data_IF_408018087974
#
_entry.id   IF_408018087974
#
_cell.length_a   1.000
_cell.length_b   1.000
_cell.length_c   1.000
_cell.angle_alpha   90.00
_cell.angle_beta   90.00
_cell.angle_gamma   90.00
#
_symmetry.space_group_name_H-M   'P 1'
#
loop_
_entity.id
_entity.type
_entity.pdbx_description
1 polymer ?
#
# COMPACT_ATOMS: atom_id res chain seq x y z
N UNK A 1 -20.06 -3.80 -9.80
CA UNK A 1 -18.92 -4.25 -9.59
C UNK A 1 -17.76 -3.54 -10.09
N UNK A 2 -16.84 -2.65 -9.44
CA UNK A 2 -15.93 -1.35 -10.11
C UNK A 2 -15.09 -2.59 -10.57
N UNK A 3 -14.62 -1.62 -11.99
CA UNK A 3 -13.99 -2.29 -12.57
C UNK A 3 -12.02 -1.82 -12.97
N UNK A 4 -11.20 -1.97 -12.83
CA UNK A 4 -10.04 -1.41 -12.77
C UNK A 4 -9.41 -2.24 -14.16
N UNK A 5 -9.16 -0.89 -14.84
CA UNK A 5 -8.78 -0.86 -16.49
C UNK A 5 -6.68 -0.79 -16.34
N UNK A 6 -6.03 -1.15 -17.30
CA UNK A 6 -4.55 -0.82 -17.51
C UNK A 6 -4.46 0.26 -18.20
N UNK A 7 -3.67 1.31 -17.69
CA UNK A 7 -3.29 2.22 -18.34
C UNK A 7 -2.24 1.85 -20.04
N UNK A 8 -2.81 0.91 -20.08
CA UNK A 8 -1.61 0.48 -21.67
C UNK A 8 -2.78 0.11 -22.20
N UNK A 9 -4.05 -0.53 -21.96
CA UNK A 9 -5.36 -0.57 -22.68
C UNK A 9 -5.91 -1.87 -22.37
N UNK A 10 -5.39 -3.38 -21.39
CA UNK A 10 -5.72 -4.41 -21.07
C UNK A 10 -6.71 -4.36 -20.70
N UNK A 11 -7.26 -5.33 -20.33
CA UNK A 11 -8.81 -5.36 -19.83
C UNK A 11 -9.41 -5.25 -18.80
N UNK A 12 -10.14 -5.34 -18.27
CA UNK A 12 -11.07 -5.09 -16.69
C UNK A 12 -10.26 -6.17 -15.87
N UNK A 13 -9.74 -5.61 -14.30
CA UNK A 13 -9.64 -6.80 -13.67
C UNK A 13 -10.42 -6.16 -12.28
N UNK A 14 -10.59 -7.26 -11.21
CA UNK A 14 -11.46 -7.44 -10.05
C UNK A 14 -10.54 -6.67 -8.75
N UNK A 15 -10.88 -6.28 -8.14
CA UNK A 15 -9.78 -5.06 -6.86
C UNK A 15 -9.23 -6.06 -6.38
N UNK A 16 -10.04 -7.60 -5.99
CA UNK A 16 -8.85 -8.15 -5.65
C UNK A 16 -7.59 -8.40 -6.33
N UNK A 17 -7.85 -9.00 -7.65
CA UNK A 17 -7.09 -9.26 -8.68
C UNK A 17 -5.44 -7.82 -8.58
N UNK A 18 -6.24 -6.41 -8.82
CA UNK A 18 -5.73 -5.35 -8.44
C UNK A 18 -4.98 -5.25 -7.69
N UNK A 19 -5.30 -5.29 -5.96
CA UNK A 19 -4.66 -5.27 -5.07
C UNK A 19 -3.60 -6.36 -4.47
N UNK A 20 -3.44 -7.67 -5.05
CA UNK A 20 -2.65 -8.36 -5.37
C UNK A 20 -1.49 -8.23 -5.97
N UNK A 21 -2.00 -7.91 -7.16
CA UNK A 21 -0.48 -8.08 -8.55
C UNK A 21 0.20 -6.50 -8.24
N UNK A 22 -0.65 -5.82 -7.75
CA UNK A 22 -0.15 -4.00 -8.14
C UNK A 22 0.16 -3.39 -9.01
N UNK A 23 0.53 -4.59 -10.06
CA UNK A 23 0.76 -4.17 -12.03
C UNK A 23 -0.12 -4.91 -12.80
N UNK A 24 -0.52 -4.08 -13.75
CA UNK A 24 -1.43 -5.09 -14.92
C UNK A 24 -0.17 -6.11 -15.45
N UNK A 25 -0.68 -7.11 -16.16
CA UNK A 25 0.22 -8.15 -16.81
C UNK A 25 0.66 -7.67 -17.99
N UNK A 26 0.13 -6.38 -18.53
CA UNK A 26 0.65 -5.58 -19.90
C UNK A 26 1.94 -4.63 -19.34
N UNK A 27 2.53 -4.45 -18.13
CA UNK A 27 3.12 -3.64 -17.54
C UNK A 27 2.56 -2.01 -17.18
N UNK A 28 1.20 -1.98 -17.42
CA UNK A 28 0.64 -1.00 -17.19
C UNK A 28 0.39 -0.89 -15.38
N UNK A 29 -0.10 0.57 -15.28
CA UNK A 29 -1.10 0.50 -13.51
C UNK A 29 -2.29 0.34 -13.76
N UNK A 30 -3.05 -0.10 -12.70
CA UNK A 30 -4.69 -0.24 -12.45
C UNK A 30 -4.91 1.15 -12.38
N UNK A 31 -6.06 1.78 -13.45
CA UNK A 31 -6.84 2.37 -12.54
C UNK A 31 -8.19 2.12 -12.72
N UNK A 32 -8.96 3.15 -11.91
CA UNK A 32 -11.07 2.20 -11.82
C UNK A 32 -11.27 3.29 -12.56
N UNK A 33 -12.03 1.79 -13.95
CA UNK A 33 -12.87 2.44 -14.95
C UNK A 33 -13.70 3.90 -14.67
N UNK A 34 -14.06 4.24 -13.02
CA UNK A 34 -14.38 5.35 -13.36
C UNK A 34 -13.88 6.02 -11.93
N UNK A 35 -13.35 7.88 -11.98
CA UNK A 35 -13.60 8.48 -10.56
C UNK A 35 -15.07 8.30 -10.35
N UNK A 36 -14.79 8.10 -8.31
CA UNK A 36 -16.12 8.15 -8.04
C UNK A 36 -16.28 9.85 -7.56
N UNK A 37 -17.57 10.13 -7.93
CA UNK A 37 -17.98 12.22 -7.28
C UNK A 37 -18.06 11.56 -5.88
N UNK A 38 -18.22 12.88 -5.24
CA UNK A 38 -18.31 13.29 -3.58
C UNK A 38 -18.94 14.31 -3.88
N UNK A 39 -20.11 14.53 -3.11
CA UNK A 39 -20.99 15.66 -2.85
C UNK A 39 -19.91 16.50 -1.25
N UNK A 40 -19.07 17.54 -1.79
CA UNK A 40 -18.50 17.75 -0.16
C UNK A 40 -19.00 17.80 1.60
N UNK A 41 -20.36 17.97 1.67
CA UNK A 41 -21.48 17.41 2.37
C UNK A 41 -21.39 16.30 3.18
N UNK A 42 -21.39 15.25 2.32
CA UNK A 42 -21.03 14.45 2.65
C UNK A 42 -19.86 13.73 3.22
N UNK A 43 -18.51 14.23 2.57
CA UNK A 43 -17.82 13.87 3.52
C UNK A 43 -17.55 14.38 4.49
N UNK A 44 -17.67 15.98 4.75
CA UNK A 44 -17.61 16.63 6.24
C UNK A 44 -18.28 15.98 6.74
N UNK A 45 -19.49 15.14 6.50
CA UNK A 45 -20.03 14.41 7.81
C UNK A 45 -19.37 13.03 8.51
N UNK A 46 -18.00 12.96 8.07
CA UNK A 46 -16.65 11.74 8.85
C UNK A 46 -16.55 12.18 10.06
N UNK A 47 -16.63 12.09 11.13
CA UNK A 47 -16.32 12.49 12.05
C UNK A 47 -14.48 12.06 12.66
N UNK A 48 -14.14 10.91 11.72
CA UNK A 48 -12.85 10.50 12.25
C UNK A 48 -11.99 10.21 10.44
N UNK A 49 -10.85 10.67 10.73
CA UNK A 49 -10.06 10.42 9.15
C UNK A 49 -10.29 8.68 8.84
N UNK A 50 -10.44 7.89 9.69
CA UNK A 50 -10.85 6.25 9.28
C UNK A 50 -12.63 6.39 8.67
N UNK A 51 -13.24 7.10 8.81
CA UNK A 51 -14.90 7.16 8.03
C UNK A 51 -14.73 7.84 7.19
N UNK A 52 -13.73 8.99 6.98
CA UNK A 52 -13.59 9.54 5.39
C UNK A 52 -13.09 8.79 4.61
N UNK A 53 -11.78 8.40 4.84
CA UNK A 53 -11.26 7.01 4.03
C UNK A 53 -12.54 6.13 3.71
N UNK A 54 -13.34 5.81 4.71
CA UNK A 54 -13.98 4.74 4.23
C UNK A 54 -15.31 4.77 3.38
N UNK A 55 -16.11 6.35 3.36
CA UNK A 55 -16.55 7.20 3.05
C UNK A 55 -16.27 7.15 1.30
N UNK A 56 -15.18 7.61 1.11
CA UNK A 56 -13.99 7.84 0.13
C UNK A 56 -13.85 6.73 -1.06
N UNK A 57 -13.52 5.49 0.06
CA UNK A 57 -13.19 4.12 -0.71
C UNK A 57 -14.19 3.37 -0.89
N UNK A 58 -15.22 3.46 -0.34
CA UNK A 58 -16.55 2.14 -1.11
C UNK A 58 -17.11 2.38 -2.31
N UNK A 59 -16.88 3.38 -2.90
CA UNK A 59 -17.74 2.94 -4.46
C UNK A 59 -16.41 2.03 -5.49
N UNK A 60 -15.18 2.32 -4.61
CA UNK A 60 -13.87 0.98 -5.50
C UNK A 60 -14.24 -0.40 -4.98
N UNK A 61 -14.70 -0.51 -3.77
CA UNK A 61 -14.81 -1.87 -3.33
C UNK A 61 -16.47 -2.44 -3.40
N UNK A 62 -17.51 -1.47 -3.83
CA UNK A 62 -18.72 -1.89 -4.62
C UNK A 62 -18.29 -3.75 -4.92
N UNK A 63 -19.16 -4.72 -4.24
CA UNK A 63 -19.41 -5.86 -5.24
C UNK A 63 -17.64 -6.47 -4.82
N UNK A 64 -16.93 -6.15 -4.11
CA UNK A 64 -15.62 -6.59 -3.41
C UNK A 64 -16.50 -7.84 -2.55
N UNK A 65 -15.13 -8.76 -2.27
CA UNK A 65 -15.41 -9.91 -1.29
C UNK A 65 -14.72 -8.79 0.11
N UNK A 66 -14.15 -7.85 -0.20
CA UNK A 66 -13.58 -6.91 1.12
C UNK A 66 -14.76 -5.57 1.28
N UNK A 67 -15.92 -5.64 0.52
CA UNK A 67 -17.11 -4.25 1.08
C UNK A 67 -17.13 -4.86 2.33
N UNK A 68 -17.71 -5.62 3.21
CA UNK A 68 -17.48 -5.51 4.33
C UNK A 68 -17.15 -5.66 5.30
N UNK A 69 -15.76 -5.14 5.24
CA UNK A 69 -14.78 -5.13 5.74
C UNK A 69 -14.36 -4.16 5.56
N UNK A 70 -14.26 -2.93 4.63
CA UNK A 70 -13.80 -2.20 4.64
C UNK A 70 -13.78 -0.79 5.66
N UNK A 71 -14.70 -1.01 6.04
CA UNK A 71 -14.93 0.32 8.19
C UNK A 71 -13.17 -0.28 8.80
N UNK A 72 -13.58 -2.11 9.01
CA UNK A 72 -12.14 -2.72 9.91
C UNK A 72 -10.99 -2.05 9.42
N UNK A 73 -10.89 -2.44 8.17
CA UNK A 73 -9.52 -2.37 7.15
C UNK A 73 -9.27 -0.31 7.03
N UNK A 74 -10.01 0.35 7.03
CA UNK A 74 -9.85 1.78 7.21
C UNK A 74 -9.24 2.08 8.52
N UNK A 75 -10.22 1.39 9.88
CA UNK A 75 -10.19 1.92 11.33
C UNK A 75 -8.20 1.60 11.64
N UNK A 76 -7.85 0.14 10.78
CA UNK A 76 -7.15 -0.51 11.12
C UNK A 76 -6.02 0.66 10.49
N UNK A 77 -5.92 0.94 9.25
CA UNK A 77 -4.57 1.59 8.32
C UNK A 77 -4.98 3.02 8.94
N UNK A 78 -5.95 3.77 9.50
CA UNK A 78 -5.67 4.93 10.52
C UNK A 78 -5.93 5.20 11.82
N UNK A 79 -5.65 3.94 12.43
CA UNK A 79 -5.34 4.27 13.82
C UNK A 79 -3.82 5.31 14.50
N UNK A 80 -3.21 5.35 13.85
CA UNK A 80 -2.70 6.85 13.82
C UNK A 80 -2.72 7.68 13.89
N UNK A 81 -2.91 8.69 15.06
CA UNK A 81 -3.10 10.18 15.09
C UNK A 81 -3.02 10.88 13.23
N UNK A 82 -3.64 11.73 12.85
CA UNK A 82 -3.37 12.52 11.88
C UNK A 82 -3.76 14.17 12.42
N UNK A 83 -2.99 14.73 13.54
CA UNK A 83 -3.25 16.23 13.87
C UNK A 83 -3.03 17.44 12.60
N UNK A 84 -3.42 18.22 12.85
CA UNK A 84 -3.42 19.23 11.90
C UNK A 84 -2.55 20.46 13.11
N UNK A 85 -1.37 20.69 12.89
CA UNK A 85 -1.12 21.45 13.98
C UNK A 85 -0.82 23.02 13.43
N UNK A 86 -0.98 24.15 14.18
CA UNK A 86 -0.87 24.98 13.46
C UNK A 86 0.57 25.80 13.86
N UNK A 87 0.94 26.50 12.77
CA UNK A 87 2.67 26.40 12.87
C UNK A 87 2.68 28.00 12.70
N UNK A 88 1.77 28.98 12.59
CA UNK A 88 2.17 30.33 12.40
C UNK A 88 0.37 30.82 13.32
N UNK A 89 0.39 32.14 13.39
CA UNK A 89 -0.69 32.89 13.57
C UNK A 89 -1.62 33.14 12.28
N UNK A 90 -2.70 33.59 12.31
CA UNK A 90 -3.28 33.73 10.95
C UNK A 90 -2.95 35.12 10.88
N UNK A 91 -2.37 35.24 9.60
CA UNK A 91 -1.98 36.46 8.87
C UNK A 91 -2.63 37.06 7.87
N UNK A 92 -3.74 37.81 7.61
CA UNK A 92 -4.23 38.10 6.52
C UNK A 92 -5.34 37.08 5.71
N UNK A 93 -6.00 36.49 7.08
CA UNK A 93 -6.88 35.43 6.84
C UNK A 93 -6.09 34.00 6.25
N UNK A 94 -4.57 33.65 6.31
CA UNK A 94 -4.03 32.76 5.76
C UNK A 94 -3.79 32.30 7.14
N UNK A 95 -3.44 31.36 7.01
CA UNK A 95 -2.93 30.53 8.15
C UNK A 95 -1.61 29.48 7.65
N UNK A 96 -0.13 29.28 8.04
CA UNK A 96 0.25 27.92 7.82
C UNK A 96 -0.28 26.54 8.46
N UNK A 97 -0.38 25.22 8.19
CA UNK A 97 -0.68 24.52 8.65
C UNK A 97 0.14 23.49 8.53
N UNK A 98 0.68 22.14 9.30
CA UNK A 98 1.08 21.01 9.25
C UNK A 98 0.35 19.93 9.52
N UNK A 99 -0.26 19.24 8.50
CA UNK A 99 -0.57 18.05 8.94
C UNK A 99 0.12 16.81 8.61
N UNK A 100 0.58 16.03 10.02
CA UNK A 100 1.54 15.32 10.63
C UNK A 100 1.15 14.20 10.34
N UNK A 101 1.77 13.29 9.15
CA UNK A 101 1.65 11.78 8.60
C UNK A 101 2.77 10.81 9.38
N UNK A 102 3.03 11.38 9.84
CA UNK A 102 4.76 10.33 10.54
C UNK A 102 4.41 9.99 12.40
N UNK A 103 3.00 9.93 12.52
CA UNK A 103 3.05 9.14 13.68
C UNK A 103 2.57 7.91 13.82
N UNK A 104 2.30 7.03 12.75
CA UNK A 104 3.16 5.42 12.12
C UNK A 104 4.43 5.04 12.79
N UNK A 105 4.03 3.55 13.07
CA UNK A 105 5.23 2.82 13.50
C UNK A 105 6.49 2.94 12.72
N UNK A 106 6.42 3.70 11.34
CA UNK A 106 8.05 3.87 10.62
C UNK A 106 7.88 5.28 10.28
N UNK A 107 7.10 5.93 11.37
CA UNK A 107 7.40 7.63 11.13
C UNK A 107 7.42 8.35 9.77
N UNK A 108 6.55 7.31 9.01
CA UNK A 108 6.34 8.23 7.62
C UNK A 108 4.85 7.90 7.36
N UNK A 109 4.47 8.95 6.08
CA UNK A 109 2.91 8.89 5.60
C UNK A 109 2.76 7.47 4.86
N UNK A 110 4.16 6.92 4.56
CA UNK A 110 3.83 5.25 3.94
C UNK A 110 3.06 4.46 4.61
N UNK A 111 2.78 4.58 5.99
CA UNK A 111 2.27 3.90 6.79
C UNK A 111 0.57 3.80 6.66
N UNK A 112 -0.15 4.51 6.43
CA UNK A 112 -1.57 4.39 6.43
C UNK A 112 -2.07 3.70 5.00
N UNK A 113 -1.09 3.57 3.89
CA UNK A 113 -1.30 3.07 2.50
C UNK A 113 -0.27 1.63 2.88
N UNK A 114 0.25 1.47 3.67
CA UNK A 114 0.91 -0.23 3.71
C UNK A 114 0.14 -1.30 4.15
N UNK A 115 -0.18 -0.67 5.51
CA UNK A 115 -1.47 -0.64 6.72
C UNK A 115 -2.63 -1.10 5.90
N UNK A 116 -3.37 -0.40 5.35
CA UNK A 116 -4.62 -0.55 4.48
C UNK A 116 -4.13 -1.17 3.35
N UNK A 117 -3.43 -1.57 2.23
CA UNK A 117 -3.13 -2.68 1.32
C UNK A 117 -3.07 -4.20 2.31
N UNK A 118 -1.91 -4.23 3.43
CA UNK A 118 -1.64 -5.20 4.03
C UNK A 118 -3.16 -5.85 4.42
N UNK A 119 -3.76 -5.04 5.47
CA UNK A 119 -5.64 -5.57 5.87
C UNK A 119 -6.07 -5.84 4.68
N UNK A 120 -5.87 -5.40 3.77
CA UNK A 120 -7.05 -6.24 2.37
C UNK A 120 -6.51 -7.17 1.97
N UNK A 121 -5.05 -7.54 1.86
CA UNK A 121 -4.66 -9.11 1.39
C UNK A 121 -4.58 -9.62 2.56
N UNK A 122 -4.87 -9.79 3.40
CA UNK A 122 -4.92 -10.88 4.92
C UNK A 122 -5.88 -11.27 4.43
N UNK A 123 -7.67 -10.71 4.50
CA UNK A 123 -8.96 -10.58 3.88
C UNK A 123 -8.59 -11.48 3.12
N UNK A 124 -8.14 -11.08 1.84
CA UNK A 124 -8.21 -11.72 0.88
C UNK A 124 -7.68 -13.01 0.90
N UNK A 125 -6.65 -13.39 1.60
CA UNK A 125 -6.15 -14.31 1.64
C UNK A 125 -6.10 -15.57 3.08
N UNK A 126 -7.50 -14.86 3.55
CA UNK A 126 -7.96 -15.74 4.63
C UNK A 126 -8.85 -16.33 4.26
N UNK A 127 -9.58 -16.08 3.17
CA UNK A 127 -11.08 -16.89 1.99
C UNK A 127 -10.23 -17.60 1.79
N UNK A 128 -8.97 -17.48 1.18
CA UNK A 128 -8.66 -18.59 0.00
C UNK A 128 -8.53 -20.12 0.75
N UNK A 129 -8.15 -21.31 0.03
CA UNK A 129 -7.92 -22.70 0.18
C UNK A 129 -6.28 -22.70 1.33
N UNK A 130 -6.43 -23.10 2.21
CA UNK A 130 -5.17 -23.63 3.12
C UNK A 130 -3.85 -24.08 2.13
N UNK A 131 -4.35 -24.45 0.93
CA UNK A 131 -3.11 -25.15 0.04
C UNK A 131 -2.71 -24.21 -0.97
N UNK A 132 -3.15 -23.05 -1.16
CA UNK A 132 -3.28 -21.63 -1.66
C UNK A 132 -2.04 -21.12 -1.40
N UNK A 133 -0.72 -20.88 -2.36
CA UNK A 133 0.65 -20.25 -2.31
C UNK A 133 0.52 -19.37 -1.43
N UNK A 134 1.32 -19.22 -1.14
CA UNK A 134 1.83 -18.13 0.23
C UNK A 134 2.15 -16.63 -0.74
N UNK A 135 1.71 -15.79 -0.81
CA UNK A 135 1.96 -14.62 -1.10
C UNK A 135 3.21 -13.92 -1.16
N UNK A 136 4.05 -13.43 -2.38
CA UNK A 136 5.54 -12.89 -1.96
C UNK A 136 5.38 -11.34 -2.50
N UNK A 137 5.34 -10.41 -1.10
CA UNK A 137 6.00 -9.11 -1.81
C UNK A 137 6.74 -8.96 -1.86
N UNK A 138 6.96 -8.42 -2.86
CA UNK A 138 8.91 -7.68 -3.54
C UNK A 138 8.71 -6.29 -3.71
N UNK A 139 9.63 -5.79 -2.88
CA UNK A 139 9.70 -4.16 -2.70
C UNK A 139 11.10 -4.28 -3.02
N UNK A 140 11.13 -2.89 -3.84
CA UNK A 140 12.23 -1.64 -3.52
C UNK A 140 12.41 -0.87 -3.05
N UNK A 141 13.20 0.08 -2.50
CA UNK A 141 12.97 0.88 -1.52
C UNK A 141 14.64 1.30 -1.60
N UNK A 142 14.36 3.02 -1.28
CA UNK A 142 15.58 3.71 -0.48
C UNK A 142 15.28 4.09 0.65
N UNK A 143 14.46 3.51 1.30
CA UNK A 143 14.24 3.50 3.13
C UNK A 143 12.94 3.63 3.31
N UNK A 144 11.98 4.74 3.90
CA UNK A 144 10.47 4.45 4.23
C UNK A 144 9.63 4.01 3.65
N UNK A 145 10.15 3.64 2.66
CA UNK A 145 8.64 2.91 2.01
C UNK A 145 8.74 1.28 2.09
N UNK A 146 10.29 0.80 2.45
CA UNK A 146 10.58 -0.74 2.85
C UNK A 146 10.14 -0.77 4.27
N UNK A 147 10.64 0.22 5.00
CA UNK A 147 10.50 0.02 6.26
C UNK A 147 8.55 0.08 6.28
N UNK A 148 7.77 0.83 5.63
CA UNK A 148 6.54 0.84 6.03
C UNK A 148 5.79 -0.41 5.66
N UNK A 149 6.07 -0.84 4.22
CA UNK A 149 5.72 -2.52 4.09
C UNK A 149 6.48 -3.39 4.99
N UNK A 150 7.35 -3.56 5.15
CA UNK A 150 7.85 -4.50 6.29
C UNK A 150 7.11 -4.31 7.24
N UNK A 151 7.00 -3.74 8.02
CA UNK A 151 6.43 -3.14 9.42
C UNK A 151 4.46 -3.44 9.16
N UNK A 152 4.41 -3.33 8.00
CA UNK A 152 2.35 -3.36 7.87
C UNK A 152 2.34 -4.98 7.37
N UNK A 153 3.44 -5.60 6.97
CA UNK A 153 3.27 -7.14 6.63
C UNK A 153 3.84 -8.05 7.76
N UNK A 154 4.55 -7.44 8.77
CA UNK A 154 4.69 -8.07 9.80
C UNK A 154 4.00 -9.09 10.43
N UNK A 155 4.24 -10.16 10.72
CA UNK A 155 3.55 -11.39 11.45
C UNK A 155 2.48 -11.59 10.39
N UNK A 156 2.26 -11.14 9.49
CA UNK A 156 0.99 -12.07 8.72
C UNK A 156 1.05 -12.95 7.84
N UNK A 157 0.03 -14.10 8.04
CA UNK A 157 -0.28 -15.27 8.21
C UNK A 157 -0.13 -15.18 6.33
N UNK A 158 0.05 -16.30 5.58
CA UNK A 158 0.35 -16.45 4.65
C UNK A 158 1.02 -15.71 3.45
N UNK A 159 1.97 -14.63 3.68
CA UNK A 159 2.10 -13.64 3.33
C UNK A 159 4.07 -13.59 3.77
N UNK A 160 4.88 -13.53 2.75
CA UNK A 160 6.33 -13.50 2.64
C UNK A 160 6.28 -11.62 2.35
N UNK A 161 7.55 -11.37 2.77
CA UNK A 161 7.89 -9.79 2.36
C UNK A 161 9.24 -10.10 1.85
N UNK A 162 9.73 -9.36 0.52
CA UNK A 162 11.16 -9.36 0.30
C UNK A 162 11.69 -8.04 0.04
N UNK A 163 12.27 -6.77 0.93
CA UNK A 163 12.68 -5.81 0.64
C UNK A 163 13.88 -5.63 0.11
N UNK A 164 13.88 -5.50 -1.65
CA UNK A 164 15.36 -5.00 -1.96
C UNK A 164 16.31 -3.65 -1.53
N UNK A 165 17.15 -3.20 -0.66
CA UNK A 165 17.80 -1.96 -0.96
C UNK A 165 18.88 -1.77 -1.28
N UNK A 166 19.65 -1.02 -1.81
CA UNK A 166 20.79 -0.54 -2.08
C UNK A 166 21.54 -0.61 -1.01
N UNK A 167 23.37 -1.66 -0.78
CA UNK A 167 23.86 -1.39 0.62
C UNK A 167 24.78 -0.25 0.54
N UNK A 168 24.59 0.57 1.90
CA UNK A 168 25.27 1.23 1.78
C UNK A 168 24.80 2.78 1.48
N UNK A 169 23.67 2.97 1.02
CA UNK A 169 23.01 3.77 0.21
C UNK A 169 21.94 4.43 1.15
N UNK A 170 21.13 3.82 2.45
CA UNK A 170 20.30 4.44 2.92
C UNK A 170 21.26 4.71 4.59
N UNK A 171 20.20 5.29 5.79
CA UNK A 171 20.89 5.17 7.00
C UNK A 171 20.65 3.75 7.70
N UNK A 172 21.72 4.21 8.79
CA UNK A 172 21.99 2.67 9.89
C UNK A 172 20.33 2.61 9.84
N UNK A 173 19.40 3.52 10.49
CA UNK A 173 18.22 3.61 11.19
C UNK A 173 17.46 2.93 10.43
N UNK A 174 17.38 3.45 8.92
CA UNK A 174 16.40 3.04 7.83
C UNK A 174 16.76 1.41 7.60
N UNK A 175 18.07 1.44 7.60
CA UNK A 175 18.18 -0.32 7.30
C UNK A 175 17.80 -0.97 8.49
N UNK A 176 18.41 -0.84 9.63
CA UNK A 176 17.47 -1.33 10.87
C UNK A 176 16.05 -1.68 10.44
N UNK A 177 15.02 -0.51 10.32
CA UNK A 177 13.77 -0.67 10.08
C UNK A 177 13.12 -1.45 8.53
N UNK A 178 14.43 -2.01 8.35
CA UNK A 178 13.91 -3.04 6.79
C UNK A 178 14.01 -4.36 7.36
N UNK A 179 14.95 -4.95 8.63
CA UNK A 179 14.58 -5.97 9.08
C UNK A 179 14.41 -6.32 10.13
N UNK A 180 14.33 -5.41 11.01
CA UNK A 180 13.36 -5.45 12.43
C UNK A 180 12.38 -6.05 13.17
N UNK A 181 11.87 -6.89 12.03
CA UNK A 181 10.55 -7.51 12.02
C UNK A 181 10.21 -9.26 12.14
N UNK A 182 8.99 -9.19 11.99
CA UNK A 182 8.69 -11.28 11.93
C UNK A 182 9.56 -11.45 11.10
N UNK A 183 10.15 -13.01 11.02
CA UNK A 183 10.56 -13.96 10.45
C UNK A 183 10.15 -14.11 8.91
N UNK A 184 8.83 -13.70 8.73
CA UNK A 184 8.25 -13.61 7.17
C UNK A 184 8.60 -12.12 6.50
N UNK A 185 9.04 -11.59 6.65
CA UNK A 185 10.06 -9.96 6.00
C UNK A 185 12.05 -10.72 6.44
N UNK A 186 11.96 -10.18 5.03
CA UNK A 186 13.50 -10.22 4.83
C UNK A 186 14.10 -9.18 3.81
N UNK A 187 15.04 -8.41 4.65
CA UNK A 187 15.82 -7.14 3.59
C UNK A 187 16.84 -8.02 3.43
N UNK A 188 17.01 -7.65 1.94
CA UNK A 188 18.23 -8.03 1.25
C UNK A 188 19.02 -6.83 0.45
N UNK A 189 20.41 -6.61 1.00
CA UNK A 189 21.27 -5.94 0.53
C UNK A 189 21.83 -6.16 -0.89
N UNK A 190 21.70 -5.10 -1.77
CA UNK A 190 21.74 -5.26 -2.86
C UNK A 190 22.97 -4.41 -3.41
N UNK A 191 23.98 -5.27 -3.91
CA UNK A 191 25.30 -4.50 -4.53
C UNK A 191 25.32 -3.16 -5.66
N UNK A 192 24.37 -2.26 -5.32
CA UNK A 192 23.99 -1.47 -6.65
C UNK A 192 23.85 0.14 -5.76
N UNK A 193 22.81 0.90 -7.09
CA UNK A 193 22.19 2.28 -6.63
C UNK A 193 20.64 1.59 -6.35
N UNK A 194 20.16 2.48 -5.99
CA UNK A 194 18.18 2.09 -5.65
C UNK A 194 17.62 1.78 -7.38
N UNK A 195 18.40 2.25 -8.51
CA UNK A 195 17.98 1.92 -9.62
C UNK A 195 17.92 0.22 -10.15
N UNK A 196 19.37 -0.37 -9.73
CA UNK A 196 19.38 -1.96 -9.73
C UNK A 196 18.45 -2.58 -9.15
N UNK A 197 18.06 -1.93 -7.43
CA UNK A 197 16.64 -2.70 -7.05
C UNK A 197 15.69 -2.58 -7.86
N UNK A 198 14.86 -1.77 -8.02
CA UNK A 198 14.14 -1.17 -9.25
C UNK A 198 13.97 -2.27 -10.49
N UNK A 199 15.17 -2.04 -11.10
CA UNK A 199 15.30 -2.84 -11.99
C UNK A 199 15.40 -4.59 -11.51
N UNK A 200 15.73 -5.10 -10.99
CA UNK A 200 15.37 -6.69 -10.01
C UNK A 200 14.12 -6.79 -9.86
N UNK A 201 13.27 -5.90 -9.41
CA UNK A 201 11.91 -6.45 -9.37
C UNK A 201 11.30 -6.21 -10.54
N UNK A 202 11.66 -5.47 -11.47
CA UNK A 202 11.05 -5.29 -12.48
C UNK A 202 11.06 -6.55 -14.00
N UNK A 203 12.30 -6.81 -13.26
CA UNK A 203 12.58 -8.32 -13.80
C UNK A 203 12.41 -9.42 -13.25
N UNK A 204 12.27 -9.72 -11.95
CA UNK A 204 11.39 -10.62 -11.22
C UNK A 204 9.97 -10.50 -11.68
N UNK A 205 9.18 -9.97 -11.68
CA UNK A 205 7.83 -9.72 -12.38
C UNK A 205 7.67 -10.07 -14.05
N UNK A 206 9.04 -9.21 -14.73
CA UNK A 206 8.71 -9.92 -16.06
C UNK A 206 9.09 -11.65 -16.40
N UNK A 207 9.71 -11.75 -15.56
CA UNK A 207 10.49 -13.61 -15.31
C UNK A 207 9.38 -14.31 -15.45
N UNK A 208 8.43 -14.96 -16.51
CA UNK A 208 7.66 -15.79 -16.62
C UNK A 208 8.00 -17.04 -15.64
N UNK A 209 9.05 -17.90 -15.64
CA UNK A 209 9.27 -19.43 -15.01
C UNK A 209 9.34 -18.91 -13.19
N UNK A 210 9.92 -17.53 -12.72
CA UNK A 210 9.92 -17.29 -11.42
C UNK A 210 8.13 -17.16 -11.22
N UNK A 211 7.46 -16.31 -12.13
CA UNK A 211 5.81 -16.32 -11.46
C UNK A 211 5.33 -17.71 -11.39
N UNK A 212 5.77 -18.63 -12.24
CA UNK A 212 5.41 -20.28 -12.76
C UNK A 212 5.47 -20.75 -10.72
N UNK A 213 6.47 -20.33 -9.99
CA UNK A 213 7.00 -20.84 -9.14
C UNK A 213 6.47 -19.87 -7.87
N UNK A 214 6.94 -18.75 -7.62
CA UNK A 214 6.20 -18.10 -6.50
C UNK A 214 5.45 -16.86 -7.16
N UNK A 215 3.71 -16.94 -6.52
CA UNK A 215 3.04 -16.32 -6.63
C UNK A 215 3.52 -14.74 -5.74
N UNK A 216 3.90 -13.61 -7.18
CA UNK A 216 4.68 -12.22 -6.67
C UNK A 216 3.25 -11.32 -6.75
N UNK A 217 3.39 -10.75 -5.40
CA UNK A 217 2.89 -8.89 -5.61
C UNK A 217 4.00 -7.75 -5.00
N UNK A 218 2.84 -6.48 -5.39
CA UNK A 218 4.01 -5.81 -5.25
C UNK A 218 3.10 -4.82 -4.08
N UNK A 219 4.12 -3.87 -3.29
CA UNK A 219 3.31 -3.16 -2.37
C UNK A 219 3.67 -1.68 -2.37
N UNK A 220 5.03 -1.12 -3.43
CA UNK A 220 5.23 -0.14 -3.78
C UNK A 220 4.36 0.73 -4.19
N UNK A 221 4.20 2.22 -4.29
CA UNK A 221 3.25 3.06 -4.54
C UNK A 221 2.59 3.23 -5.57
N UNK A 222 2.00 2.59 -7.23
CA UNK A 222 1.89 1.85 -7.58
C UNK A 222 0.90 1.28 -7.63
N UNK A 223 0.60 0.23 -6.74
CA UNK A 223 -0.53 -0.29 -5.89
C UNK A 223 -1.52 0.89 -5.76
N UNK A 224 -2.52 -0.36 -6.06
CA UNK A 224 -4.05 0.96 -6.02
C UNK A 224 -4.37 0.59 -4.43
N UNK A 225 -3.85 -0.36 -3.48
CA UNK A 225 -4.02 -0.51 -2.27
C UNK A 225 -3.27 0.55 -1.63
N UNK A 226 -2.11 0.71 -2.26
CA UNK A 226 -1.10 1.95 -1.25
C UNK A 226 -1.85 3.67 -1.97
N UNK A 227 -2.39 3.72 -2.63
CA UNK A 227 -3.05 5.52 -4.06
C UNK A 227 -3.81 5.53 -2.98
N UNK A 228 -4.96 4.78 -3.23
CA UNK A 228 -6.13 4.96 -2.98
C UNK A 228 -6.84 5.26 -1.37
N UNK A 229 -5.96 4.92 -0.12
CA UNK A 229 -5.86 5.59 1.32
C UNK A 229 -5.25 6.74 1.48
N UNK A 230 -4.20 6.89 0.28
CA UNK A 230 -3.65 8.60 0.41
C UNK A 230 -4.39 9.53 -0.07
N UNK A 231 -5.45 9.07 -0.56
CA UNK A 231 -6.67 10.42 -1.05
C UNK A 231 -7.65 10.89 -0.03
N UNK A 232 -7.84 10.03 1.37
CA UNK A 232 -8.58 10.50 2.49
C UNK A 232 -7.49 11.79 3.02
N UNK A 233 -5.86 12.11 2.93
CA UNK A 233 -5.53 13.13 4.15
C UNK A 233 -4.92 14.14 3.18
#
# INVERSE_FOLDING_TARGET
>A
MTAFHSTRGGGPAGLEAVLQTGTAPDGGLYVPERLAAFERGALAESATPAELAERMLAPYFAGSSLAGALPDICRNAFASALPLADLSPAVNGARLRLLELFHGPTAAFKDYGARFLAACLERILAEEPASSPTLTILVATSGDTGAAVASAFSGRDRIRVVVLFPKGRISPRQEHHLGCWDDNVQALAVHGAFDDCQQLVKQAFADARLRKRVRLGSANSINLGRLLPQSAY
#
